data_IF_984735839198
#
_entry.id   IF_984735839198
#
_cell.length_a   1.000
_cell.length_b   1.000
_cell.length_c   1.000
_cell.angle_alpha   90.00
_cell.angle_beta   90.00
_cell.angle_gamma   90.00
#
_symmetry.space_group_name_H-M   'P 1'
#
loop_
_entity.id
_entity.type
_entity.pdbx_description
1 polymer ?
#
# COMPACT_ATOMS: atom_id res chain seq x y z
N UNK A 1 -5.44 -53.05 -21.93
CA UNK A 1 -5.91 -51.55 -21.55
C UNK A 1 -7.13 -50.79 -20.98
N UNK A 2 -7.83 -51.00 -20.38
CA UNK A 2 -9.20 -50.36 -19.89
C UNK A 2 -9.74 -48.90 -21.00
N UNK A 3 -10.28 -49.36 -21.78
CA UNK A 3 -10.94 -48.13 -22.37
C UNK A 3 -11.22 -46.87 -21.54
N UNK A 4 -10.79 -46.02 -21.45
CA UNK A 4 -11.21 -44.67 -20.75
C UNK A 4 -12.38 -44.67 -21.25
N UNK A 5 -13.58 -44.51 -20.24
CA UNK A 5 -14.87 -44.39 -20.42
C UNK A 5 -15.51 -42.70 -19.99
N UNK A 6 -15.36 -41.73 -20.44
CA UNK A 6 -15.47 -40.29 -20.38
C UNK A 6 -16.25 -39.78 -19.48
N UNK A 7 -17.54 -40.88 -19.90
CA UNK A 7 -19.16 -40.68 -19.25
C UNK A 7 -18.81 -40.74 -18.06
N UNK A 8 -18.08 -42.28 -17.40
CA UNK A 8 -17.90 -43.03 -16.08
C UNK A 8 -17.02 -41.81 -15.31
N UNK A 9 -16.15 -40.88 -16.44
CA UNK A 9 -14.98 -40.29 -15.21
C UNK A 9 -15.78 -38.92 -15.12
N UNK A 10 -16.76 -38.70 -15.78
CA UNK A 10 -17.54 -37.43 -15.57
C UNK A 10 -18.38 -38.01 -14.38
N UNK A 11 -19.07 -39.02 -14.33
CA UNK A 11 -20.32 -39.57 -13.99
C UNK A 11 -21.61 -38.59 -14.10
N UNK A 12 -21.81 -38.81 -15.47
CA UNK A 12 -23.01 -38.84 -16.27
C UNK A 12 -23.45 -39.87 -17.17
N UNK A 13 -24.75 -39.57 -16.97
CA UNK A 13 -25.68 -40.89 -18.24
C UNK A 13 -24.95 -40.23 -19.90
N UNK A 14 -25.03 -41.24 -20.78
CA UNK A 14 -24.61 -41.25 -22.22
C UNK A 14 -25.40 -40.10 -23.05
N UNK A 15 -26.89 -39.76 -22.04
CA UNK A 15 -27.31 -39.30 -22.67
C UNK A 15 -27.28 -37.68 -22.61
N UNK A 16 -26.85 -37.65 -21.05
CA UNK A 16 -26.19 -36.26 -20.46
C UNK A 16 -26.65 -34.99 -21.30
N UNK A 17 -27.03 -33.79 -21.10
CA UNK A 17 -27.34 -32.11 -21.34
C UNK A 17 -25.65 -31.98 -21.56
N UNK A 18 -25.54 -31.04 -22.49
CA UNK A 18 -24.16 -30.34 -21.80
C UNK A 18 -24.39 -29.41 -20.73
N UNK A 19 -25.73 -29.07 -20.63
CA UNK A 19 -25.21 -28.35 -19.21
C UNK A 19 -24.83 -29.66 -17.76
N UNK A 20 -25.22 -30.59 -17.66
CA UNK A 20 -24.73 -31.38 -16.97
C UNK A 20 -23.21 -32.09 -16.79
N UNK A 21 -23.14 -32.24 -18.56
CA UNK A 21 -21.68 -32.44 -18.16
C UNK A 21 -20.48 -31.53 -17.78
N UNK A 22 -21.07 -30.04 -17.84
CA UNK A 22 -20.74 -29.14 -17.80
C UNK A 22 -20.55 -28.69 -15.89
N UNK A 23 -21.93 -28.75 -15.24
CA UNK A 23 -21.80 -28.98 -13.82
C UNK A 23 -21.52 -30.14 -13.34
N UNK A 24 -20.73 -31.78 -13.56
CA UNK A 24 -19.80 -32.86 -13.69
C UNK A 24 -18.72 -32.55 -13.39
N UNK A 25 -18.20 -31.60 -14.61
CA UNK A 25 -16.72 -31.29 -14.49
C UNK A 25 -16.29 -30.52 -13.51
N UNK A 26 -17.51 -29.42 -13.16
CA UNK A 26 -17.18 -28.23 -12.54
C UNK A 26 -16.94 -28.99 -10.88
N UNK A 27 -17.34 -30.07 -10.38
CA UNK A 27 -17.42 -30.24 -9.25
C UNK A 27 -16.22 -31.55 -9.24
N UNK A 28 -15.71 -32.36 -10.40
CA UNK A 28 -14.73 -32.81 -10.40
C UNK A 28 -13.64 -31.91 -10.03
N UNK A 29 -13.23 -31.02 -10.83
CA UNK A 29 -11.88 -30.00 -11.21
C UNK A 29 -11.80 -29.21 -9.70
N UNK A 30 -13.09 -28.94 -9.56
CA UNK A 30 -13.09 -27.73 -8.19
C UNK A 30 -12.26 -29.54 -6.67
N UNK A 31 -12.35 -30.59 -7.26
CA UNK A 31 -12.25 -31.31 -6.01
C UNK A 31 -11.07 -31.52 -6.35
N UNK A 32 -10.23 -32.07 -7.41
CA UNK A 32 -8.73 -32.29 -7.93
C UNK A 32 -7.91 -31.02 -8.49
N UNK A 33 -8.50 -29.91 -7.88
CA UNK A 33 -7.32 -28.60 -8.47
C UNK A 33 -5.99 -29.12 -8.03
N UNK A 34 -4.81 -28.86 -8.52
CA UNK A 34 -3.87 -28.22 -8.09
C UNK A 34 -3.57 -27.18 -6.99
N UNK A 35 -4.17 -26.32 -6.83
CA UNK A 35 -4.12 -25.33 -5.80
C UNK A 35 -4.52 -25.96 -4.72
N UNK A 36 -5.68 -26.64 -4.71
CA UNK A 36 -6.24 -27.47 -3.38
C UNK A 36 -5.55 -28.60 -2.84
N UNK A 37 -4.69 -29.12 -4.32
CA UNK A 37 -3.91 -30.05 -3.65
C UNK A 37 -2.68 -30.18 -4.18
N UNK A 38 -2.15 -30.06 -3.29
CA UNK A 38 -0.22 -29.56 -3.77
C UNK A 38 0.85 -30.51 -3.75
N UNK A 39 1.43 -31.22 -5.08
CA UNK A 39 2.35 -32.00 -4.77
C UNK A 39 1.95 -33.67 -5.04
N UNK A 40 -0.13 -33.88 -5.11
CA UNK A 40 -0.62 -34.86 -5.38
C UNK A 40 -0.96 -35.25 -6.70
N UNK A 41 0.19 -36.02 -6.73
CA UNK A 41 0.48 -36.82 -8.44
C UNK A 41 -1.15 -37.18 -8.80
N UNK A 42 -1.87 -38.34 -7.89
CA UNK A 42 -3.45 -38.64 -8.26
C UNK A 42 -4.37 -38.03 -8.62
N UNK A 43 -4.26 -36.82 -7.80
CA UNK A 43 -4.90 -35.45 -7.61
C UNK A 43 -4.93 -34.85 -9.68
N UNK A 44 -3.71 -34.48 -9.26
CA UNK A 44 -3.53 -34.00 -11.05
C UNK A 44 -3.60 -35.29 -12.30
N UNK A 45 -3.45 -36.52 -11.90
CA UNK A 45 -3.73 -37.48 -12.83
C UNK A 45 -5.25 -37.57 -13.10
N UNK A 46 -6.11 -37.36 -11.80
CA UNK A 46 -7.65 -37.08 -12.13
C UNK A 46 -8.26 -36.01 -12.64
N UNK A 47 -7.43 -34.64 -12.51
CA UNK A 47 -8.14 -33.83 -12.82
C UNK A 47 -7.43 -33.43 -14.81
N UNK A 48 -6.34 -34.14 -14.69
CA UNK A 48 -5.73 -34.37 -16.32
C UNK A 48 -7.12 -35.37 -17.41
N UNK A 49 -7.12 -35.78 -16.67
CA UNK A 49 -8.13 -37.09 -17.30
C UNK A 49 -9.72 -36.42 -16.98
N UNK A 50 -10.27 -36.19 -16.38
CA UNK A 50 -11.59 -35.29 -15.98
C UNK A 50 -11.58 -34.35 -16.94
N UNK A 51 -10.57 -33.20 -17.60
CA UNK A 51 -10.26 -32.35 -18.31
C UNK A 51 -10.00 -32.66 -19.61
N UNK A 52 -10.06 -33.77 -19.94
CA UNK A 52 -9.54 -34.64 -21.45
C UNK A 52 -11.25 -34.70 -21.69
N UNK A 53 -11.76 -36.04 -20.81
CA UNK A 53 -13.02 -36.08 -20.87
C UNK A 53 -14.24 -34.75 -21.03
N UNK A 54 -14.09 -33.71 -20.57
CA UNK A 54 -15.01 -32.73 -20.93
C UNK A 54 -15.02 -31.99 -22.28
N UNK A 55 -13.47 -31.98 -22.87
CA UNK A 55 -12.80 -31.25 -23.66
C UNK A 55 -13.49 -32.24 -25.07
N UNK A 56 -13.55 -33.32 -24.96
CA UNK A 56 -14.33 -34.44 -25.76
C UNK A 56 -15.45 -34.37 -25.66
N UNK A 57 -16.63 -34.10 -24.56
CA UNK A 57 -18.00 -34.48 -24.73
C UNK A 57 -18.64 -33.10 -24.21
N UNK A 58 -17.97 -31.68 -24.23
CA UNK A 58 -18.64 -30.46 -24.53
C UNK A 58 -19.13 -29.95 -25.95
N UNK A 59 -17.73 -30.53 -26.61
CA UNK A 59 -18.04 -29.98 -28.73
C UNK A 59 -18.67 -31.17 -29.25
N UNK A 60 -20.23 -31.33 -29.74
CA UNK A 60 -21.11 -32.10 -30.08
C UNK A 60 -20.30 -33.11 -31.48
N UNK A 61 -19.47 -32.25 -32.20
CA UNK A 61 -18.79 -33.12 -32.90
C UNK A 61 -17.81 -34.08 -32.22
N UNK A 62 -17.22 -33.49 -31.31
CA UNK A 62 -15.94 -34.48 -30.29
C UNK A 62 -17.17 -35.49 -30.44
N UNK A 63 -17.90 -35.32 -29.73
CA UNK A 63 -18.55 -35.90 -28.73
C UNK A 63 -19.90 -37.39 -30.07
N UNK A 64 -19.69 -36.96 -30.95
CA UNK A 64 -20.56 -37.93 -32.11
C UNK A 64 -19.36 -38.61 -32.38
N UNK A 65 -18.66 -38.06 -32.92
CA UNK A 65 -17.29 -38.84 -33.19
C UNK A 65 -16.72 -40.05 -31.76
N UNK A 66 -16.84 -39.84 -30.84
CA UNK A 66 -16.20 -40.62 -29.70
C UNK A 66 -17.22 -41.61 -29.37
N UNK A 67 -18.48 -41.51 -29.48
CA UNK A 67 -19.76 -41.91 -29.70
C UNK A 67 -19.43 -43.07 -30.39
N UNK A 68 -19.09 -42.76 -32.08
CA UNK A 68 -19.28 -43.80 -33.08
C UNK A 68 -17.85 -44.64 -32.90
N UNK A 69 -16.81 -44.07 -32.25
CA UNK A 69 -15.77 -44.59 -32.45
C UNK A 69 -14.40 -45.07 -31.76
N UNK A 70 -15.16 -44.48 -30.11
CA UNK A 70 -14.11 -43.96 -29.57
C UNK A 70 -12.79 -43.78 -29.58
N UNK A 71 -11.88 -43.33 -28.41
CA UNK A 71 -10.34 -42.80 -28.77
C UNK A 71 -9.92 -42.67 -29.97
N UNK A 72 -10.23 -44.00 -30.38
CA UNK A 72 -9.58 -44.23 -31.66
C UNK A 72 -10.15 -43.19 -33.04
N UNK A 73 -11.16 -42.98 -33.18
CA UNK A 73 -11.87 -42.03 -34.07
C UNK A 73 -11.46 -40.21 -33.63
N UNK A 74 -10.79 -40.18 -32.32
CA UNK A 74 -10.44 -38.78 -32.40
C UNK A 74 -9.04 -38.90 -32.68
N UNK A 75 -8.11 -39.48 -32.57
CA UNK A 75 -6.95 -39.63 -33.21
C UNK A 75 -7.06 -38.95 -34.89
N UNK A 76 -7.98 -39.17 -35.46
CA UNK A 76 -7.80 -38.55 -36.51
C UNK A 76 -8.25 -37.38 -36.63
N UNK A 77 -8.88 -36.43 -35.85
CA UNK A 77 -9.07 -35.50 -35.83
C UNK A 77 -8.32 -34.46 -35.17
N UNK A 78 -6.97 -34.92 -34.40
CA UNK A 78 -5.72 -34.20 -34.21
C UNK A 78 -5.84 -34.28 -32.85
N UNK A 79 -7.17 -34.59 -31.78
CA UNK A 79 -6.92 -34.93 -30.67
C UNK A 79 -5.43 -35.69 -29.60
N UNK A 80 -4.33 -35.49 -29.76
CA UNK A 80 -3.80 -36.02 -28.94
C UNK A 80 -3.86 -36.79 -27.30
N UNK A 81 -4.54 -35.83 -26.64
CA UNK A 81 -4.89 -35.49 -25.40
C UNK A 81 -3.74 -34.52 -25.05
N UNK A 82 -4.04 -34.19 -23.55
CA UNK A 82 -2.99 -33.24 -23.16
C UNK A 82 -1.69 -33.61 -22.36
N UNK A 83 -1.08 -33.38 -22.72
CA UNK A 83 0.44 -33.51 -22.46
C UNK A 83 1.31 -33.54 -21.12
N UNK A 84 0.86 -32.34 -21.02
CA UNK A 84 0.81 -31.42 -19.26
C UNK A 84 -0.19 -30.39 -18.48
N UNK A 85 0.10 -29.69 -17.77
CA UNK A 85 -1.19 -29.24 -17.17
C UNK A 85 -1.37 -27.68 -18.10
N UNK A 86 0.20 -27.05 -18.39
CA UNK A 86 0.20 -25.93 -18.89
C UNK A 86 -0.54 -26.32 -20.83
N UNK A 87 -0.71 -27.09 -20.92
CA UNK A 87 -1.50 -27.74 -22.35
C UNK A 87 -3.04 -28.00 -22.02
N UNK A 88 -3.49 -27.54 -20.92
CA UNK A 88 -4.90 -27.42 -20.08
C UNK A 88 -5.43 -26.11 -20.04
N UNK A 89 -4.40 -25.51 -19.20
CA UNK A 89 -4.69 -24.14 -19.09
C UNK A 89 -4.44 -23.24 -20.31
N UNK A 90 -3.54 -23.59 -21.56
CA UNK A 90 -3.82 -22.95 -22.81
C UNK A 90 -5.04 -23.46 -23.57
N UNK A 91 -5.61 -24.68 -23.64
CA UNK A 91 -6.92 -25.19 -24.31
C UNK A 91 -7.99 -24.26 -23.39
N UNK A 92 -8.12 -23.72 -22.33
CA UNK A 92 -9.22 -23.95 -21.38
C UNK A 92 -8.68 -22.41 -20.57
N UNK A 93 -8.11 -21.43 -21.31
CA UNK A 93 -8.16 -20.19 -20.42
C UNK A 93 -9.02 -19.56 -20.30
N UNK A 94 -10.09 -19.17 -21.76
CA UNK A 94 -10.99 -18.75 -21.82
C UNK A 94 -12.25 -18.62 -20.64
N UNK A 95 -11.94 -20.13 -20.77
CA UNK A 95 -12.94 -20.70 -19.60
C UNK A 95 -12.81 -21.03 -18.08
N UNK A 96 -11.43 -20.66 -18.19
CA UNK A 96 -10.82 -20.61 -16.34
C UNK A 96 -11.60 -19.00 -16.39
N UNK A 97 -10.95 -18.25 -16.94
CA UNK A 97 -11.92 -16.69 -16.51
C UNK A 97 -13.29 -17.08 -16.49
N UNK A 98 -14.13 -17.50 -16.72
CA UNK A 98 -15.36 -17.44 -17.05
C UNK A 98 -15.88 -18.26 -15.69
N UNK A 99 -15.16 -19.00 -15.21
CA UNK A 99 -15.19 -20.44 -14.33
C UNK A 99 -14.89 -19.69 -12.74
N UNK A 100 -13.71 -18.73 -12.51
CA UNK A 100 -13.85 -18.29 -11.28
C UNK A 100 -14.23 -16.88 -11.20
N UNK A 101 -15.13 -16.48 -11.84
CA UNK A 101 -15.94 -14.92 -11.29
C UNK A 101 -15.89 -14.17 -12.17
N UNK A 102 -14.76 -14.17 -12.99
CA UNK A 102 -14.20 -12.87 -13.39
C UNK A 102 -14.60 -12.29 -14.77
N UNK A 103 -15.12 -13.54 -15.39
CA UNK A 103 -15.94 -13.29 -17.20
C UNK A 103 -17.20 -13.51 -17.25
N UNK A 104 -18.03 -12.45 -17.06
CA UNK A 104 -18.89 -12.19 -17.83
C UNK A 104 -18.90 -11.77 -18.77
N UNK A 105 -19.21 -12.39 -20.34
CA UNK A 105 -19.08 -11.68 -21.63
C UNK A 105 -20.20 -10.26 -22.02
N UNK A 106 -20.01 -9.73 -21.28
CA UNK A 106 -20.83 -8.14 -21.74
C UNK A 106 -19.57 -7.83 -23.02
N UNK A 107 -20.52 -7.54 -23.99
CA UNK A 107 -20.44 -6.27 -25.13
C UNK A 107 -19.47 -5.65 -24.22
N UNK A 108 -18.18 -5.49 -25.20
CA UNK A 108 -17.24 -3.96 -24.05
C UNK A 108 -17.84 -3.15 -24.65
N UNK A 109 -18.99 -2.71 -23.05
CA UNK A 109 -18.92 -1.61 -22.89
C UNK A 109 -17.72 -0.85 -22.15
N UNK A 110 -17.31 0.30 -23.00
CA UNK A 110 -16.05 0.85 -22.19
C UNK A 110 -16.20 0.74 -20.76
N UNK A 111 -15.36 -0.11 -20.13
CA UNK A 111 -15.44 -0.34 -18.85
C UNK A 111 -14.77 1.01 -17.40
N UNK A 112 -15.96 1.18 -17.12
CA UNK A 112 -15.98 2.08 -15.97
C UNK A 112 -14.50 2.23 -15.38
N UNK A 113 -13.97 3.07 -15.44
CA UNK A 113 -12.38 2.52 -14.53
C UNK A 113 -11.97 4.16 -13.31
N UNK A 114 -12.13 3.42 -12.15
CA UNK A 114 -11.62 5.02 -11.11
C UNK A 114 -10.48 4.96 -11.49
N UNK A 115 -10.71 6.45 -10.83
CA UNK A 115 -9.58 7.77 -11.08
C UNK A 115 -8.45 6.78 -9.70
N UNK A 116 -7.06 7.23 -10.17
CA UNK A 116 -5.87 6.63 -9.56
C UNK A 116 -5.90 7.58 -8.07
N UNK A 117 -5.33 7.16 -7.48
CA UNK A 117 -4.98 7.28 -6.09
C UNK A 117 -4.04 8.93 -6.10
N UNK A 118 -4.05 9.54 -5.42
CA UNK A 118 -2.78 10.52 -5.18
C UNK A 118 -1.94 10.08 -3.92
N UNK A 119 -0.96 10.56 -4.20
CA UNK A 119 0.02 10.89 -2.53
C UNK A 119 0.37 12.13 -2.46
N UNK A 120 0.44 12.87 -1.54
CA UNK A 120 0.85 13.61 -1.09
C UNK A 120 1.84 13.57 0.59
N UNK A 121 2.85 14.15 0.57
CA UNK A 121 3.87 14.28 1.20
C UNK A 121 4.00 15.70 2.73
N UNK A 122 2.92 15.54 3.38
CA UNK A 122 3.19 16.24 4.79
C UNK A 122 4.15 16.91 5.56
N UNK A 123 4.72 17.84 5.33
CA UNK A 123 5.55 18.03 6.61
C UNK A 123 4.41 18.73 7.77
N UNK A 124 4.62 18.44 9.10
CA UNK A 124 4.02 19.00 10.01
C UNK A 124 5.53 19.14 11.12
N UNK A 125 5.44 20.38 12.15
CA UNK A 125 6.01 20.80 13.22
C UNK A 125 5.90 19.29 14.39
N UNK A 126 7.49 19.67 15.10
CA UNK A 126 6.91 18.58 16.07
C UNK A 126 5.58 18.94 17.33
N UNK A 127 5.22 20.55 16.98
CA UNK A 127 4.30 20.92 18.30
C UNK A 127 3.25 20.37 17.50
N UNK A 128 2.99 20.79 16.25
CA UNK A 128 1.47 19.89 15.67
C UNK A 128 1.60 18.68 15.81
N UNK A 129 2.27 17.74 15.56
CA UNK A 129 2.61 16.74 15.54
C UNK A 129 1.91 15.88 17.11
N UNK A 130 2.43 17.12 18.03
CA UNK A 130 2.33 16.56 19.54
C UNK A 130 0.43 17.06 19.85
N UNK A 131 0.17 18.34 19.38
CA UNK A 131 -0.93 18.73 19.63
C UNK A 131 -2.34 18.17 18.62
N UNK A 132 -2.19 18.54 17.27
CA UNK A 132 -2.72 17.91 16.30
C UNK A 132 -3.05 19.48 15.46
N UNK A 133 -3.19 19.54 14.04
CA UNK A 133 -3.67 20.65 13.67
C UNK A 133 -4.65 20.31 12.54
N UNK A 134 -4.81 21.47 11.92
CA UNK A 134 -5.71 21.34 10.53
C UNK A 134 -4.59 22.28 10.19
N UNK A 135 -5.21 21.71 8.26
CA UNK A 135 -3.71 22.13 7.82
C UNK A 135 -4.69 21.85 6.14
N UNK A 136 -4.75 23.31 5.48
CA UNK A 136 -5.23 23.15 3.86
C UNK A 136 -4.07 22.56 3.28
N UNK A 137 -4.28 22.41 2.43
CA UNK A 137 -3.08 21.75 0.89
C UNK A 137 -3.77 21.57 -0.07
N UNK A 138 -3.07 22.22 -1.35
CA UNK A 138 -3.32 22.38 -2.94
C UNK A 138 -2.77 21.66 -3.49
N UNK A 139 -3.29 20.49 -4.16
CA UNK A 139 -3.35 19.47 -5.00
C UNK A 139 -3.69 19.96 -6.15
N UNK A 140 -2.64 19.69 -7.33
CA UNK A 140 -3.16 19.68 -8.71
C UNK A 140 -3.53 18.20 -8.77
N UNK A 141 -5.49 18.38 -8.92
CA UNK A 141 -5.74 16.95 -10.01
C UNK A 141 -6.41 17.54 -11.11
N UNK A 142 -6.47 16.52 -12.35
CA UNK A 142 -7.20 16.07 -13.10
C UNK A 142 -8.85 15.87 -12.59
N UNK A 143 -9.53 17.23 -13.25
CA UNK A 143 -10.61 17.26 -12.79
C UNK A 143 -11.75 17.26 -14.41
N UNK A 144 -12.97 16.68 -14.06
CA UNK A 144 -13.48 16.86 -15.35
C UNK A 144 -13.92 18.17 -15.76
N UNK A 145 -13.61 18.48 -17.09
CA UNK A 145 -13.79 19.75 -17.90
C UNK A 145 -15.13 20.47 -17.85
N UNK A 146 -15.68 21.36 -16.73
CA UNK A 146 -16.67 21.75 -16.71
C UNK A 146 -17.65 22.08 -18.27
N UNK A 147 -16.81 22.89 -19.04
CA UNK A 147 -17.35 23.24 -20.05
C UNK A 147 -17.82 22.33 -21.42
N UNK A 148 -17.32 21.20 -21.15
CA UNK A 148 -17.86 19.75 -22.14
C UNK A 148 -18.44 18.31 -21.66
N UNK A 149 -18.55 18.75 -19.89
CA UNK A 149 -18.53 17.76 -19.05
C UNK A 149 -18.13 16.27 -19.47
N UNK A 150 -16.77 16.38 -19.15
CA UNK A 150 -15.86 15.41 -20.04
C UNK A 150 -15.97 14.86 -21.20
N UNK A 151 -16.60 15.59 -22.29
CA UNK A 151 -17.16 14.13 -23.57
C UNK A 151 -15.75 14.65 -24.76
N UNK A 152 -14.95 15.79 -23.83
CA UNK A 152 -14.01 16.51 -24.80
C UNK A 152 -14.26 17.33 -26.41
N UNK A 153 -15.43 17.15 -26.34
CA UNK A 153 -16.34 17.93 -27.75
C UNK A 153 -16.75 19.13 -27.41
N UNK A 154 -16.59 20.24 -28.32
CA UNK A 154 -16.68 21.67 -28.43
C UNK A 154 -18.92 21.26 -27.69
N UNK A 155 -18.89 22.34 -27.13
CA UNK A 155 -20.44 22.41 -26.37
C UNK A 155 -21.29 22.35 -28.21
N UNK A 156 -21.97 21.17 -27.21
CA UNK A 156 -23.14 21.11 -28.85
C UNK A 156 -22.82 20.05 -29.88
N UNK A 157 -21.50 19.80 -29.57
CA UNK A 157 -21.27 18.82 -30.34
C UNK A 157 -20.83 17.59 -29.74
N UNK A 158 -20.82 16.08 -30.51
CA UNK A 158 -20.87 15.02 -29.79
C UNK A 158 -19.41 14.26 -30.25
N UNK A 159 -18.80 13.33 -29.61
CA UNK A 159 -17.69 12.29 -30.58
C UNK A 159 -18.41 11.62 -31.24
N UNK A 160 -18.02 11.19 -32.26
CA UNK A 160 -18.79 10.46 -33.54
C UNK A 160 -17.91 9.03 -33.38
N UNK A 161 -17.87 8.22 -33.60
CA UNK A 161 -17.78 6.58 -34.28
C UNK A 161 -16.47 6.71 -35.29
N UNK A 162 -15.02 6.49 -35.00
CA UNK A 162 -14.16 7.00 -35.72
C UNK A 162 -14.34 5.65 -36.70
N UNK A 163 -13.82 6.91 -38.41
CA UNK A 163 -14.24 6.61 -39.59
C UNK A 163 -13.03 5.31 -40.16
N UNK A 164 -11.98 5.33 -39.23
CA UNK A 164 -10.41 4.74 -39.41
C UNK A 164 -11.17 2.96 -39.16
N UNK A 165 -11.45 2.79 -37.79
CA UNK A 165 -11.59 1.50 -36.87
C UNK A 165 -12.80 0.90 -36.83
N UNK A 166 -14.20 2.15 -37.26
CA UNK A 166 -15.39 1.74 -37.28
C UNK A 166 -16.05 1.70 -35.74
N UNK A 167 -15.09 2.46 -34.78
CA UNK A 167 -15.58 2.44 -32.99
C UNK A 167 -14.54 0.55 -32.80
N UNK A 168 -13.77 -0.16 -33.66
CA UNK A 168 -12.86 -1.50 -32.80
C UNK A 168 -11.97 -0.43 -31.89
N UNK A 169 -11.28 0.64 -32.15
CA UNK A 169 -10.46 1.26 -31.29
C UNK A 169 -9.07 0.36 -31.97
N UNK A 170 -9.35 -0.43 -32.96
CA UNK A 170 -7.73 -1.36 -33.46
C UNK A 170 -8.01 -0.93 -35.00
N UNK A 171 -7.26 -1.52 -35.81
CA UNK A 171 -6.74 -1.57 -37.03
C UNK A 171 -6.33 -3.20 -37.47
N UNK A 172 -7.07 -3.61 -38.63
CA UNK A 172 -6.60 -5.47 -38.32
C UNK A 172 -5.73 -5.11 -40.10
N UNK A 173 -4.74 -5.72 -40.13
CA UNK A 173 -4.20 -5.54 -41.60
C UNK A 173 -3.94 -7.04 -41.55
N UNK A 174 -4.29 -7.65 -42.81
CA UNK A 174 -4.08 -9.02 -43.32
C UNK A 174 -3.00 -8.80 -44.53
N UNK A 175 -1.78 -9.83 -43.66
CA UNK A 175 -0.38 -9.99 -44.60
C UNK A 175 -0.23 -11.29 -45.09
N UNK A 176 -0.66 -12.21 -46.39
CA UNK A 176 -0.94 -13.52 -46.31
C UNK A 176 -2.09 -14.12 -45.45
N UNK A 177 -1.39 -15.25 -44.85
CA UNK A 177 -1.95 -16.07 -43.32
C UNK A 177 -1.98 -15.32 -42.07
N UNK A 178 -1.09 -14.21 -42.05
CA UNK A 178 -0.86 -13.31 -40.58
C UNK A 178 -1.79 -12.25 -40.68
N UNK A 179 -3.15 -11.99 -39.72
CA UNK A 179 -3.49 -11.04 -39.12
C UNK A 179 -2.90 -10.14 -38.16
N UNK A 180 -2.74 -9.40 -38.35
CA UNK A 180 -2.02 -8.31 -37.53
C UNK A 180 -2.86 -6.92 -37.07
N UNK A 181 -3.57 -7.11 -35.55
CA UNK A 181 -4.04 -6.00 -34.96
C UNK A 181 -3.06 -4.83 -34.34
N UNK A 182 -3.50 -4.03 -35.16
CA UNK A 182 -2.66 -2.26 -34.46
C UNK A 182 -3.60 -1.24 -33.94
N UNK A 183 -3.01 -0.73 -32.83
CA UNK A 183 -4.05 0.30 -32.34
C UNK A 183 -4.21 1.20 -33.45
N UNK A 184 -5.06 1.95 -33.73
CA UNK A 184 -5.99 2.64 -34.33
C UNK A 184 -5.22 4.00 -34.34
N UNK A 185 -3.92 4.68 -35.42
CA UNK A 185 -3.53 5.65 -35.16
C UNK A 185 -4.42 6.81 -35.62
N UNK A 186 -5.88 6.79 -35.99
CA UNK A 186 -6.77 8.25 -35.87
C UNK A 186 -7.61 8.10 -34.26
N UNK A 187 -7.72 7.23 -33.65
CA UNK A 187 -8.42 7.59 -32.47
C UNK A 187 -8.07 6.93 -31.14
N UNK A 188 -6.30 6.82 -31.39
CA UNK A 188 -5.26 6.31 -30.45
C UNK A 188 -6.12 5.49 -29.46
N UNK A 189 -6.94 4.06 -30.01
CA UNK A 189 -7.62 2.99 -29.15
C UNK A 189 -9.05 3.41 -28.79
N UNK A 190 -9.18 4.69 -28.66
CA UNK A 190 -10.63 5.10 -28.00
C UNK A 190 -11.70 4.61 -28.84
N UNK A 191 -11.96 3.89 -30.35
CA UNK A 191 -12.73 4.14 -30.92
C UNK A 191 -14.09 5.32 -31.75
N UNK A 192 -13.85 6.05 -31.03
CA UNK A 192 -14.08 7.14 -31.26
C UNK A 192 -13.23 8.53 -31.51
N UNK A 193 -14.50 9.44 -32.78
CA UNK A 193 -13.18 10.68 -33.10
C UNK A 193 -14.17 11.80 -32.65
N UNK A 194 -13.69 12.85 -32.46
CA UNK A 194 -13.96 14.30 -31.96
C UNK A 194 -13.68 15.46 -32.55
N UNK A 195 -14.48 15.50 -33.86
CA UNK A 195 -14.00 16.37 -34.89
C UNK A 195 -14.04 18.33 -34.53
N UNK A 196 -14.41 18.34 -33.84
CA UNK A 196 -14.58 19.73 -32.85
C UNK A 196 -14.08 19.59 -31.99
N UNK A 197 -12.49 19.71 -31.00
CA UNK A 197 -12.34 19.56 -29.63
C UNK A 197 -12.95 20.54 -28.96
N UNK A 198 -13.15 20.34 -27.70
CA UNK A 198 -13.26 21.44 -26.57
C UNK A 198 -12.33 22.60 -26.58
N UNK A 199 -12.18 23.42 -26.79
CA UNK A 199 -11.41 24.97 -26.81
C UNK A 199 -10.43 24.65 -25.03
N UNK A 200 -10.79 24.49 -24.02
CA UNK A 200 -10.51 24.73 -22.94
C UNK A 200 -9.91 22.97 -22.60
N UNK A 201 -10.38 21.70 -22.60
CA UNK A 201 -9.82 20.33 -22.42
C UNK A 201 -9.15 20.32 -23.64
N UNK A 202 -9.00 20.78 -24.88
CA UNK A 202 -8.29 20.68 -26.14
C UNK A 202 -8.75 18.79 -26.24
N UNK A 203 -10.36 18.11 -25.93
CA UNK A 203 -10.42 17.06 -26.43
C UNK A 203 -10.16 16.07 -25.80
N UNK A 204 -9.26 16.38 -24.48
CA UNK A 204 -8.67 15.05 -23.45
C UNK A 204 -10.66 15.20 -22.18
N UNK A 205 -11.35 16.10 -22.44
CA UNK A 205 -12.36 15.89 -21.18
C UNK A 205 -12.50 16.49 -19.97
N UNK A 206 -10.73 16.79 -19.73
CA UNK A 206 -10.50 17.17 -18.28
C UNK A 206 -9.18 18.24 -18.48
N UNK A 207 -9.30 18.99 -17.32
CA UNK A 207 -8.46 20.09 -16.98
C UNK A 207 -8.00 20.08 -15.69
N UNK A 208 -6.27 20.29 -15.50
CA UNK A 208 -5.65 19.96 -14.59
C UNK A 208 -5.80 21.40 -13.64
N UNK A 209 -6.65 21.05 -12.36
CA UNK A 209 -6.93 22.21 -11.52
C UNK A 209 -6.42 21.84 -10.11
N UNK A 210 -5.72 23.02 -9.71
CA UNK A 210 -5.48 22.71 -8.04
C UNK A 210 -6.92 22.81 -7.18
N UNK A 211 -6.78 21.80 -6.29
CA UNK A 211 -7.90 21.60 -5.21
C UNK A 211 -7.74 22.05 -3.98
N UNK A 212 -8.00 22.56 -2.94
CA UNK A 212 -7.75 22.98 -1.77
C UNK A 212 -8.62 21.98 -1.09
N UNK A 213 -7.79 21.20 -0.05
CA UNK A 213 -8.19 20.18 0.75
C UNK A 213 -8.26 20.47 2.30
N UNK A 214 -9.12 20.79 3.34
CA UNK A 214 -8.57 20.49 4.54
C UNK A 214 -8.10 19.35 5.17
N UNK A 215 -7.12 19.50 6.34
CA UNK A 215 -6.83 17.62 6.50
C UNK A 215 -6.63 18.14 7.80
N UNK A 216 -7.37 17.26 9.15
CA UNK A 216 -6.92 17.23 10.04
C UNK A 216 -5.99 16.13 10.23
N UNK A 217 -4.52 16.55 11.40
CA UNK A 217 -3.55 15.46 11.85
C UNK A 217 -4.21 15.27 13.11
N UNK A 218 -4.31 14.18 13.54
CA UNK A 218 -4.48 13.50 14.86
C UNK A 218 -3.36 13.97 15.46
N UNK A 219 -3.49 14.51 17.06
CA UNK A 219 -2.60 14.70 17.97
C UNK A 219 -2.05 13.73 18.08
N UNK A 220 -0.42 13.66 18.44
CA UNK A 220 0.06 11.91 18.45
C UNK A 220 0.81 11.39 17.67
N UNK A 221 0.34 11.90 16.35
CA UNK A 221 0.38 11.08 15.16
C UNK A 221 2.01 10.99 15.03
N UNK A 222 2.54 10.16 14.05
CA UNK A 222 4.26 9.93 13.87
C UNK A 222 4.70 10.21 12.59
N UNK A 223 5.90 10.35 12.31
CA UNK A 223 6.83 9.97 11.31
C UNK A 223 5.65 8.79 10.44
N UNK A 224 5.69 8.73 8.81
CA UNK A 224 5.50 7.27 8.30
C UNK A 224 4.09 7.28 8.76
N UNK A 225 3.52 8.04 9.29
CA UNK A 225 1.63 8.04 9.42
C UNK A 225 1.06 8.22 8.35
N UNK A 226 -0.11 7.47 7.69
CA UNK A 226 -0.56 7.47 6.91
C UNK A 226 -1.92 7.72 6.50
N UNK A 227 -2.28 8.74 6.44
CA UNK A 227 -4.12 9.13 6.22
C UNK A 227 -4.21 9.20 4.69
N UNK A 228 -6.16 8.46 5.07
CA UNK A 228 -6.61 8.09 3.35
C UNK A 228 -7.58 9.56 3.70
N UNK A 229 -7.84 10.17 2.37
CA UNK A 229 -9.11 10.93 2.43
C UNK A 229 -9.73 10.56 1.16
N UNK A 230 -10.85 9.46 1.56
CA UNK A 230 -11.66 9.58 0.48
C UNK A 230 -12.31 10.13 -0.54
N UNK A 231 -12.53 9.94 -2.20
CA UNK A 231 -12.78 10.39 -3.45
C UNK A 231 -11.78 11.66 -3.78
N UNK A 232 -10.51 12.29 -2.98
CA UNK A 232 -9.95 13.27 -3.43
C UNK A 232 -8.67 12.78 -4.09
N UNK A 233 -8.67 11.80 -4.66
CA UNK A 233 -7.45 11.46 -6.08
C UNK A 233 -7.94 11.93 -6.88
N UNK A 234 -7.43 11.02 -8.31
CA UNK A 234 -7.93 11.72 -9.59
C UNK A 234 -9.57 11.70 -10.05
N UNK A 235 -10.05 12.24 -10.60
CA UNK A 235 -11.44 11.69 -11.27
C UNK A 235 -11.84 10.12 -12.20
N UNK A 236 -12.71 9.41 -12.42
CA UNK A 236 -12.94 8.66 -12.94
C UNK A 236 -13.20 8.56 -14.24
N UNK A 237 -12.91 7.57 -14.85
CA UNK A 237 -12.89 7.57 -16.85
C UNK A 237 -14.41 7.13 -16.68
N UNK A 238 -14.78 7.10 -17.42
CA UNK A 238 -16.67 7.43 -17.98
C UNK A 238 -17.42 6.98 -16.77
N UNK A 239 -17.96 8.06 -15.98
CA UNK A 239 -18.36 8.01 -14.79
C UNK A 239 -17.88 7.42 -13.90
N UNK A 240 -16.85 6.97 -13.62
CA UNK A 240 -16.27 6.04 -12.92
C UNK A 240 -15.91 6.44 -11.32
N UNK A 241 -15.97 5.91 -10.44
CA UNK A 241 -15.84 6.83 -8.68
C UNK A 241 -14.25 7.62 -9.09
N UNK A 242 -13.92 8.45 -8.19
CA UNK A 242 -12.81 9.16 -7.93
C UNK A 242 -11.82 8.24 -6.93
N UNK A 243 -10.33 8.27 -7.17
CA UNK A 243 -9.45 7.71 -6.56
C UNK A 243 -9.22 8.51 -5.13
N UNK A 244 -8.55 7.90 -4.03
CA UNK A 244 -8.00 8.63 -2.70
C UNK A 244 -6.92 9.17 -2.72
N UNK A 245 -6.89 9.79 -1.86
CA UNK A 245 -5.64 11.08 -1.57
C UNK A 245 -5.12 10.06 -0.46
N UNK A 246 -3.79 9.57 -0.48
CA UNK A 246 -2.99 9.53 0.52
C UNK A 246 -1.88 10.04 1.17
N UNK A 247 -2.06 10.66 2.24
CA UNK A 247 -1.25 11.96 3.20
C UNK A 247 -0.36 11.00 4.08
N UNK A 248 1.11 11.38 3.25
CA UNK A 248 2.00 10.84 4.07
C UNK A 248 2.72 12.14 4.90
N UNK A 249 2.71 11.84 6.63
CA UNK A 249 3.03 13.02 7.48
C UNK A 249 4.55 12.58 7.88
N UNK A 250 5.40 13.30 7.60
CA UNK A 250 6.84 13.33 8.23
C UNK A 250 6.44 14.76 9.05
N UNK A 251 7.05 14.20 10.07
CA UNK A 251 7.57 15.12 11.56
C UNK A 251 8.91 15.68 11.42
N UNK A 252 8.78 16.93 11.62
CA UNK A 252 10.17 17.51 11.78
C UNK A 252 11.14 17.67 13.09
N UNK A 253 12.57 17.24 12.69
CA UNK A 253 12.95 17.25 14.03
C UNK A 253 13.07 18.88 14.85
N UNK A 254 12.70 18.40 16.17
CA UNK A 254 13.04 19.60 17.31
C UNK A 254 14.12 19.64 17.83
N UNK A 255 14.10 20.86 17.92
CA UNK A 255 16.10 21.51 17.79
C UNK A 255 16.73 20.56 19.67
N UNK A 256 15.00 21.22 20.78
CA UNK A 256 15.61 20.49 21.62
C UNK A 256 14.85 19.22 22.32
N UNK A 257 14.07 18.74 21.76
CA UNK A 257 13.18 16.89 22.14
C UNK A 257 13.72 16.22 20.86
N UNK A 258 13.87 15.13 21.64
CA UNK A 258 14.00 13.87 20.82
C UNK A 258 12.38 13.14 21.22
N UNK A 259 11.80 12.39 20.25
CA UNK A 259 10.62 11.26 20.05
C UNK A 259 11.39 10.10 20.22
N UNK A 260 10.64 9.25 21.24
CA UNK A 260 11.07 7.66 21.25
C UNK A 260 9.28 7.11 21.84
N UNK A 261 8.85 6.77 20.75
CA UNK A 261 7.35 6.08 21.11
C UNK A 261 6.41 7.15 21.09
N UNK A 262 5.68 7.33 22.40
CA UNK A 262 5.23 8.17 22.72
C UNK A 262 6.05 8.92 23.75
N UNK A 263 6.83 8.93 24.73
CA UNK A 263 8.01 9.38 25.12
C UNK A 263 8.61 10.68 24.23
N UNK A 264 9.18 11.93 25.17
CA UNK A 264 9.78 12.78 24.80
C UNK A 264 11.11 12.75 25.36
N UNK A 265 12.22 12.79 25.21
CA UNK A 265 13.70 13.06 25.87
C UNK A 265 14.26 14.50 25.57
N UNK A 266 14.60 15.17 26.37
CA UNK A 266 15.81 16.44 26.18
C UNK A 266 17.16 16.14 27.18
N UNK A 267 17.94 17.37 26.96
CA UNK A 267 19.00 17.05 27.64
C UNK A 267 19.18 18.38 28.56
N UNK A 268 18.79 18.96 30.00
CA UNK A 268 19.69 19.81 30.60
C UNK A 268 20.82 19.67 31.13
N UNK A 269 21.27 21.11 30.81
CA UNK A 269 22.86 21.29 31.62
C UNK A 269 22.49 22.39 32.92
N UNK A 270 22.95 21.64 33.93
CA UNK A 270 23.07 21.93 35.18
C UNK A 270 24.56 22.30 35.84
N UNK A 271 24.71 23.38 36.16
CA UNK A 271 26.07 23.23 37.13
C UNK A 271 26.48 22.52 38.05
N UNK A 272 27.97 22.29 38.52
CA UNK A 272 28.39 21.42 39.23
C UNK A 272 27.77 21.67 41.01
N UNK A 273 27.66 22.89 41.21
CA UNK A 273 26.98 23.11 42.15
C UNK A 273 25.37 22.94 42.41
N UNK A 274 24.63 23.05 41.38
CA UNK A 274 23.32 22.09 41.59
C UNK A 274 23.27 20.56 41.32
N UNK A 275 24.11 20.10 40.91
CA UNK A 275 24.29 18.38 40.81
C UNK A 275 24.87 18.42 42.33
N UNK A 276 25.39 19.22 43.15
CA UNK A 276 26.02 18.57 44.07
C UNK A 276 25.53 19.13 45.61
N UNK A 277 24.79 20.19 45.57
CA UNK A 277 24.16 21.01 46.70
C UNK A 277 22.20 20.44 46.40
N UNK A 278 22.01 20.20 45.20
CA UNK A 278 20.92 20.23 44.56
C UNK A 278 19.81 21.44 44.73
N UNK A 279 18.87 21.10 43.68
CA UNK A 279 18.43 22.63 42.98
C UNK A 279 17.55 22.38 42.63
N UNK A 280 15.95 23.64 42.68
CA UNK A 280 15.35 23.62 41.82
C UNK A 280 15.14 24.29 40.21
N UNK A 281 14.96 23.92 39.54
CA UNK A 281 15.17 24.14 37.82
C UNK A 281 13.80 24.21 37.52
N UNK A 282 13.88 25.39 36.67
CA UNK A 282 12.49 24.85 35.39
C UNK A 282 13.06 24.87 33.95
N UNK A 283 12.42 23.66 33.66
CA UNK A 283 12.75 23.17 32.24
C UNK A 283 11.44 23.35 31.67
N UNK A 284 11.76 23.25 29.94
CA UNK A 284 10.80 23.32 28.72
C UNK A 284 10.01 21.85 29.24
N UNK A 285 9.06 22.22 28.40
CA UNK A 285 7.67 20.74 28.30
C UNK A 285 7.07 21.48 27.14
N UNK A 286 6.46 19.94 26.59
CA UNK A 286 5.77 20.50 25.12
C UNK A 286 4.28 21.81 25.62
N UNK A 287 3.77 20.89 26.91
CA UNK A 287 2.54 22.43 27.73
C UNK A 287 3.01 23.90 27.87
N UNK A 288 4.26 23.99 27.85
CA UNK A 288 5.14 25.29 28.55
C UNK A 288 6.33 24.62 29.42
N UNK A 289 6.45 25.52 30.71
CA UNK A 289 7.75 25.46 31.33
C UNK A 289 7.14 24.69 32.66
N UNK A 290 8.28 24.01 33.57
CA UNK A 290 7.59 22.98 34.61
C UNK A 290 8.93 23.36 35.29
N UNK A 291 8.53 23.41 36.55
CA UNK A 291 9.70 22.96 38.24
C UNK A 291 10.06 21.66 38.29
N UNK A 292 11.59 21.45 38.31
CA UNK A 292 11.60 20.01 38.99
C UNK A 292 12.43 19.74 40.05
N UNK A 293 12.68 19.37 41.27
CA UNK A 293 13.43 19.40 42.09
C UNK A 293 14.97 18.12 41.98
N UNK A 294 15.89 18.81 41.87
CA UNK A 294 17.45 18.21 41.68
C UNK A 294 17.75 17.77 42.97
N UNK A 295 17.72 16.62 42.92
CA UNK A 295 18.22 16.06 44.58
C UNK A 295 20.21 16.00 44.84
N UNK A 296 20.07 16.30 46.27
CA UNK A 296 21.89 15.91 46.17
C UNK A 296 22.30 15.14 45.56
N UNK A 297 23.49 15.29 45.16
CA UNK A 297 24.48 13.81 44.73
C UNK A 297 24.07 13.68 43.46
N UNK A 298 23.52 14.06 42.63
CA UNK A 298 22.66 13.83 41.31
C UNK A 298 23.97 13.97 40.23
N UNK A 299 24.00 12.90 39.44
CA UNK A 299 25.38 12.48 38.73
C UNK A 299 25.09 12.35 36.95
N UNK A 300 26.12 12.83 36.49
CA UNK A 300 25.67 13.80 34.88
C UNK A 300 25.26 12.20 33.89
N UNK A 301 24.19 12.65 33.64
CA UNK A 301 23.55 11.47 32.88
C UNK A 301 22.67 11.06 33.53
N UNK A 302 21.76 11.28 34.25
CA UNK A 302 20.44 10.82 35.13
C UNK A 302 19.67 11.13 34.87
N UNK A 303 18.62 10.78 34.77
CA UNK A 303 17.10 10.82 33.53
C UNK A 303 15.67 10.67 34.97
N UNK A 304 15.66 12.27 34.68
CA UNK A 304 14.25 12.29 35.57
C UNK A 304 12.89 12.30 34.68
N UNK A 305 11.92 11.40 35.11
CA UNK A 305 10.98 11.25 34.18
C UNK A 305 9.87 12.26 34.93
N UNK A 306 9.28 12.92 33.92
CA UNK A 306 7.80 13.77 34.33
C UNK A 306 6.43 13.16 34.00
N UNK A 307 6.07 12.15 34.40
CA UNK A 307 4.58 11.62 33.85
C UNK A 307 3.49 12.36 32.79
N UNK A 308 3.40 11.87 31.78
CA UNK A 308 1.95 12.41 31.23
C UNK A 308 2.61 13.47 30.39
N UNK A 309 3.77 14.07 30.43
CA UNK A 309 4.12 15.18 29.56
C UNK A 309 5.17 14.97 28.36
N UNK A 310 5.06 13.31 27.70
CA UNK A 310 4.84 13.04 26.64
C UNK A 310 3.70 13.35 25.33
N UNK A 311 4.05 12.60 24.26
CA UNK A 311 2.87 12.70 23.38
C UNK A 311 1.63 11.76 23.57
N UNK A 312 0.71 12.50 23.09
CA UNK A 312 -0.42 11.68 23.49
C UNK A 312 -0.51 10.21 22.57
N UNK A 313 -1.06 9.29 22.87
CA UNK A 313 -1.38 8.42 21.90
C UNK A 313 -2.25 8.50 21.14
N UNK A 314 -1.86 8.06 20.42
CA UNK A 314 -2.94 8.13 18.85
C UNK A 314 -3.76 6.93 19.40
N UNK A 315 -3.36 5.87 19.59
CA UNK A 315 -4.33 4.87 20.22
C UNK A 315 -5.04 4.24 21.50
N UNK A 316 -5.86 5.02 21.83
CA UNK A 316 -5.97 5.06 23.38
C UNK A 316 -6.11 6.15 24.27
N UNK A 317 -6.10 6.08 25.70
CA UNK A 317 -6.10 7.22 26.04
C UNK A 317 -4.91 7.31 27.19
N UNK A 318 -3.92 8.78 27.20
CA UNK A 318 -3.34 9.12 27.66
C UNK A 318 -2.03 9.62 27.46
N UNK A 319 -1.14 9.73 27.90
CA UNK A 319 0.40 10.75 27.05
C UNK A 319 1.04 9.70 27.57
N UNK A 320 2.36 10.01 27.03
CA UNK A 320 4.28 9.16 26.97
C UNK A 320 4.32 10.51 28.20
N UNK A 321 5.41 10.02 28.20
CA UNK A 321 5.99 10.53 29.55
C UNK A 321 7.43 11.60 29.15
N UNK A 322 7.89 12.82 29.57
CA UNK A 322 9.30 13.08 29.43
C UNK A 322 10.35 12.83 30.36
N UNK A 323 11.48 12.34 29.17
CA UNK A 323 12.41 11.84 30.34
C UNK A 323 13.59 13.12 30.15
N UNK A 324 13.52 13.56 31.46
CA UNK A 324 14.72 14.78 31.52
C UNK A 324 16.50 14.51 31.75
N UNK A 325 16.93 14.34 30.75
CA UNK A 325 18.57 14.04 30.90
C UNK A 325 19.30 14.95 31.65
N UNK A 326 20.01 15.12 32.64
CA UNK A 326 20.62 15.96 32.96
C UNK A 326 22.60 15.72 32.39
N UNK A 327 22.59 16.74 32.66
CA UNK A 327 23.80 17.04 31.94
C UNK A 327 24.83 18.01 32.99
N UNK A 328 26.04 17.36 33.83
CA UNK A 328 26.97 18.20 34.66
C UNK A 328 27.59 19.27 33.98
N UNK A 329 27.49 20.52 33.75
CA UNK A 329 28.79 21.02 33.00
C UNK A 329 29.32 22.07 33.76
N UNK A 330 30.99 21.69 33.43
CA UNK A 330 31.58 22.49 33.73
C UNK A 330 31.87 23.75 33.92
N UNK A 331 32.01 24.83 34.57
CA UNK A 331 32.21 26.33 34.35
C UNK A 331 33.73 26.49 33.57
N UNK A 332 33.62 27.52 32.43
CA UNK A 332 34.49 27.58 31.78
C UNK A 332 35.57 28.96 31.55
N UNK A 333 34.61 30.11 32.80
CA UNK A 333 35.19 30.81 32.95
C UNK A 333 35.20 31.47 34.24
N UNK A 334 35.98 30.72 35.14
CA UNK A 334 35.71 31.59 36.51
C UNK A 334 36.81 32.91 36.94
N UNK A 335 35.63 33.27 37.54
CA UNK A 335 36.44 34.15 38.54
C UNK A 335 37.90 34.03 39.42
N UNK A 336 38.65 34.76 39.71
CA UNK A 336 39.82 34.87 40.84
C UNK A 336 39.01 34.46 42.25
N UNK A 337 37.83 34.50 42.18
CA UNK A 337 37.42 34.48 43.76
C UNK A 337 36.38 32.87 43.50
N UNK A 338 35.81 32.37 42.18
CA UNK A 338 35.33 31.10 42.13
C UNK A 338 36.40 29.98 42.03
N UNK A 339 38.06 30.65 41.53
CA UNK A 339 39.09 29.53 41.36
C UNK A 339 39.50 29.35 42.65
N UNK A 340 40.12 30.39 43.68
CA UNK A 340 40.11 30.37 44.83
C UNK A 340 39.34 29.34 45.78
N UNK A 341 38.01 29.27 45.58
CA UNK A 341 36.71 28.48 46.45
C UNK A 341 37.02 26.87 45.99
N UNK A 342 36.97 26.58 44.39
CA UNK A 342 37.33 25.37 43.78
C UNK A 342 38.77 24.59 44.60
N UNK A 343 39.39 25.83 44.89
CA UNK A 343 40.53 24.77 45.11
C UNK A 343 40.53 24.73 46.38
N UNK A 344 40.07 25.47 47.43
CA UNK A 344 39.70 25.32 48.67
C UNK A 344 39.05 24.36 49.23
N UNK A 345 38.22 23.91 47.39
CA UNK A 345 37.24 22.35 47.77
C UNK A 345 38.05 21.24 47.55
N UNK A 346 38.98 21.45 46.57
CA UNK A 346 39.76 20.23 46.25
C UNK A 346 40.53 19.84 47.12
N UNK A 347 41.31 20.93 48.66
CA UNK A 347 41.85 20.52 49.52
C UNK A 347 41.23 20.05 50.38
N UNK A 348 39.97 20.75 50.85
CA UNK A 348 39.22 19.68 51.74
C UNK A 348 38.66 18.28 51.33
N UNK A 349 38.82 17.77 50.27
CA UNK A 349 38.47 16.84 49.55
C UNK A 349 39.65 15.74 49.64
N UNK A 350 41.14 16.11 49.78
CA UNK A 350 42.50 15.50 49.87
C UNK A 350 42.93 15.24 50.70
N UNK A 351 42.34 15.01 52.07
CA UNK A 351 41.78 14.94 53.20
C UNK A 351 40.81 13.94 53.62
N UNK A 352 39.87 13.50 52.48
CA UNK A 352 38.77 12.23 52.52
C UNK A 352 39.01 11.39 51.91
N UNK A 353 40.01 10.96 50.67
CA UNK A 353 40.52 10.34 49.59
C UNK A 353 41.15 9.23 50.05
N UNK A 354 41.80 9.74 50.98
CA UNK A 354 43.25 9.23 51.42
C UNK A 354 42.71 7.42 51.94
N UNK A 355 41.48 7.46 52.18
CA UNK A 355 41.27 5.64 52.11
C UNK A 355 39.96 4.97 51.48
N UNK A 356 39.45 5.58 50.51
CA UNK A 356 38.78 4.94 49.40
C UNK A 356 38.57 4.89 48.30
N UNK A 357 39.19 4.84 47.30
CA UNK A 357 38.26 4.65 45.94
C UNK A 357 39.51 4.20 44.77
N UNK A 358 40.24 4.33 44.26
CA UNK A 358 41.12 3.59 43.10
C UNK A 358 41.59 2.72 43.46
N UNK A 359 41.74 2.39 44.48
CA UNK A 359 42.37 0.90 44.54
C UNK A 359 41.55 -0.18 44.75
N UNK A 360 39.91 -0.08 44.69
CA UNK A 360 38.72 -1.15 44.59
C UNK A 360 38.46 -1.43 43.44
N UNK A 361 38.01 -0.40 42.17
CA UNK A 361 37.97 -0.33 40.94
C UNK A 361 39.27 -1.20 39.74
N UNK A 362 40.06 -1.58 40.61
CA UNK A 362 41.70 -2.36 40.06
C UNK A 362 41.13 -3.32 40.41
N UNK A 363 41.16 -3.63 41.41
CA UNK A 363 40.55 -5.13 41.92
C UNK A 363 39.67 -5.67 42.17
N UNK A 364 38.94 -5.75 40.91
CA UNK A 364 37.74 -6.38 40.49
C UNK A 364 37.67 -7.06 39.00
N UNK A 365 38.62 -6.79 38.23
CA UNK A 365 39.30 -7.22 37.33
C UNK A 365 40.41 -8.39 37.34
N UNK A 366 40.33 -9.45 37.94
CA UNK A 366 41.37 -9.99 38.25
C UNK A 366 40.77 -11.12 38.37
#
# INVERSE_FOLDING_TARGET
>A
MEEKDYYKILGVSRDAPEEEIKKSYRKIAMQYHPDRNPGNKEAEEKFKITSEAYEVLRDPQKREIYDRFGMEGLKGTGFTGFRGFEDIFSAFGDIFEDFFGFGTTYKRRAKVRQGADLRYDLKISFNDAAFGKETEIEIPKNVICEICNGTGSKHGTYPTQCPNCKGSGQVTRSQGFFTISTTCGQCHGEGKFIPHPCKECRGYGRVRKNKTIQIKTPAGIDTGSKLRIRGEGEEGERGGPPGDLFVFIYVEPHDFFAREGDDIICQIPISFPQATLGAEIEIPTLNGKRKITIPKGTESGEIFRLKGEGFPKLRGYGRGDQLVQVIVKTPKNLSKRQEQILKEFEELNKHKDKDEGWKKLFKAGS
#
